data_IF_051296253553
#
_entry.id   IF_051296253553
#
_cell.length_a   1.000
_cell.length_b   1.000
_cell.length_c   1.000
_cell.angle_alpha   90.00
_cell.angle_beta   90.00
_cell.angle_gamma   90.00
#
_symmetry.space_group_name_H-M   'P 1'
#
loop_
_entity.id
_entity.type
_entity.pdbx_description
1 polymer ?
#
# COMPACT_ATOMS: atom_id res chain seq x y z
N UNK A 1 6.63 24.90 8.98
CA UNK A 1 7.83 25.06 9.84
C UNK A 1 8.62 24.05 9.36
N UNK A 2 9.53 24.44 8.78
CA UNK A 2 11.02 23.03 8.57
C UNK A 2 11.09 22.54 10.09
N UNK A 3 11.24 21.10 9.91
CA UNK A 3 11.31 20.83 11.41
C UNK A 3 12.99 20.83 11.53
N UNK A 4 13.31 21.39 13.08
CA UNK A 4 14.52 21.94 13.27
C UNK A 4 15.10 20.66 13.68
N UNK A 5 17.01 20.52 13.00
CA UNK A 5 17.52 19.01 13.29
C UNK A 5 17.55 19.61 14.91
N UNK A 6 17.26 18.09 15.04
CA UNK A 6 17.65 17.83 16.44
C UNK A 6 16.08 17.77 17.13
N UNK A 7 15.00 18.16 16.79
CA UNK A 7 14.02 17.70 17.49
C UNK A 7 13.25 16.39 17.02
N UNK A 8 12.32 15.88 18.11
CA UNK A 8 11.97 14.33 18.06
C UNK A 8 11.09 14.20 16.11
N UNK A 9 11.54 13.41 15.89
CA UNK A 9 11.43 12.58 14.67
C UNK A 9 10.28 11.72 14.59
N UNK A 10 9.22 12.24 13.46
CA UNK A 10 7.92 10.92 13.22
C UNK A 10 9.06 9.43 12.83
N UNK A 11 8.32 8.35 13.91
CA UNK A 11 8.56 7.38 13.79
C UNK A 11 8.17 6.52 12.45
N UNK A 12 8.71 6.49 11.42
CA UNK A 12 8.41 5.28 10.40
C UNK A 12 7.45 4.13 10.87
N UNK A 13 7.92 3.16 11.75
CA UNK A 13 7.16 2.43 12.42
C UNK A 13 6.27 2.65 13.06
N UNK A 14 5.77 3.83 13.81
CA UNK A 14 4.68 4.36 14.21
C UNK A 14 3.46 5.16 12.98
N UNK A 15 3.79 5.24 12.29
CA UNK A 15 3.22 5.91 10.64
C UNK A 15 2.14 4.52 9.96
N UNK A 16 3.42 3.29 9.94
CA UNK A 16 2.76 2.14 9.52
C UNK A 16 1.77 1.41 10.89
N UNK A 17 1.99 1.56 11.80
CA UNK A 17 1.17 1.14 12.79
C UNK A 17 0.06 1.76 13.06
N UNK A 18 -0.16 3.04 12.77
CA UNK A 18 -1.20 4.35 12.83
C UNK A 18 -2.32 3.70 11.50
N UNK A 19 -1.48 3.13 10.40
CA UNK A 19 -2.21 2.62 9.00
C UNK A 19 -2.72 1.59 8.93
N UNK A 20 -2.61 0.47 10.01
CA UNK A 20 -3.75 -0.26 10.61
C UNK A 20 -2.51 -1.60 9.51
N UNK A 21 -1.45 -0.58 8.63
CA UNK A 21 -0.50 -2.21 7.97
C UNK A 21 0.12 -2.94 9.31
N UNK A 22 -0.08 -4.62 9.05
CA UNK A 22 1.16 -5.38 9.55
C UNK A 22 2.34 -4.60 10.12
N UNK A 23 2.84 -5.45 10.82
CA UNK A 23 4.31 -4.97 11.31
C UNK A 23 5.34 -5.01 10.63
N UNK A 24 6.10 -4.44 9.95
CA UNK A 24 7.36 -4.37 9.28
C UNK A 24 6.65 -4.34 7.32
N UNK A 25 5.61 -4.27 7.46
CA UNK A 25 5.11 -4.26 5.96
C UNK A 25 5.86 -3.25 5.04
N UNK A 26 6.22 -2.02 5.29
CA UNK A 26 7.10 -0.99 4.76
C UNK A 26 8.43 -1.61 5.82
N UNK A 27 8.45 -0.90 6.88
CA UNK A 27 9.74 -0.86 7.75
C UNK A 27 10.66 -1.76 7.84
N UNK A 28 10.37 -2.99 7.43
CA UNK A 28 11.43 -3.81 7.29
C UNK A 28 11.70 -4.49 5.56
N UNK A 29 11.73 -3.50 5.06
CA UNK A 29 12.32 -3.38 3.43
C UNK A 29 13.71 -3.65 3.51
N UNK A 30 14.43 -4.29 3.38
CA UNK A 30 15.67 -3.94 3.34
C UNK A 30 16.22 -3.00 1.99
N UNK A 31 17.44 -2.49 2.71
CA UNK A 31 18.03 -1.05 1.43
C UNK A 31 16.68 0.38 1.01
N UNK A 32 15.71 -0.01 2.05
CA UNK A 32 14.84 1.17 2.21
C UNK A 32 14.85 2.50 3.02
N UNK A 33 15.44 3.43 2.56
CA UNK A 33 15.61 4.61 3.53
C UNK A 33 14.68 4.80 4.30
N UNK A 34 14.87 5.80 5.52
CA UNK A 34 14.07 6.00 6.53
C UNK A 34 12.28 6.93 5.70
N UNK A 35 13.60 8.18 4.53
CA UNK A 35 12.41 9.32 3.94
C UNK A 35 11.71 8.43 3.04
N UNK A 36 12.23 7.37 2.40
CA UNK A 36 11.26 6.64 1.79
C UNK A 36 10.03 5.59 2.03
N UNK A 37 10.72 5.15 3.21
CA UNK A 37 9.64 4.39 3.93
C UNK A 37 8.33 5.54 4.03
N UNK A 38 8.19 7.35 4.98
CA UNK A 38 7.60 7.96 5.21
C UNK A 38 6.92 8.60 3.73
N UNK A 39 7.70 8.44 2.28
CA UNK A 39 7.16 8.67 1.34
C UNK A 39 6.03 7.53 0.92
N UNK A 40 6.57 6.28 1.18
CA UNK A 40 5.74 5.57 0.51
C UNK A 40 4.21 4.78 1.73
N UNK A 41 4.61 5.30 2.89
CA UNK A 41 3.92 5.38 3.67
C UNK A 41 2.70 6.53 3.70
N UNK A 42 3.12 7.38 3.82
CA UNK A 42 2.32 8.51 3.44
C UNK A 42 1.95 8.62 2.24
N UNK A 43 1.76 8.35 0.99
CA UNK A 43 1.23 7.93 -0.50
C UNK A 43 0.12 6.91 0.23
N UNK A 44 0.44 6.17 0.73
CA UNK A 44 -0.57 4.61 0.85
C UNK A 44 -1.99 4.94 1.57
N UNK A 45 -2.85 4.13 1.72
CA UNK A 45 -4.45 4.45 2.33
C UNK A 45 -3.90 3.46 3.86
N UNK A 46 -5.01 4.35 4.63
CA UNK A 46 -5.24 3.32 5.76
C UNK A 46 -6.27 2.40 5.51
N UNK A 47 -5.59 1.25 5.36
CA UNK A 47 -6.36 0.01 5.26
C UNK A 47 -8.03 -0.23 5.89
N UNK A 48 -7.80 0.20 7.01
CA UNK A 48 -9.28 0.11 7.71
C UNK A 48 -10.55 0.84 6.87
N UNK A 49 -9.94 1.93 6.28
CA UNK A 49 -10.61 2.87 5.40
C UNK A 49 -10.81 2.80 3.96
N UNK A 50 -10.14 1.92 3.17
CA UNK A 50 -10.01 0.86 2.21
C UNK A 50 -10.94 -0.26 2.33
N UNK A 51 -11.14 -0.70 3.26
CA UNK A 51 -11.76 -2.11 3.61
C UNK A 51 -13.13 -1.49 3.65
N UNK A 52 -13.33 -0.37 4.36
CA UNK A 52 -14.82 0.21 4.42
C UNK A 52 -15.43 0.85 2.94
N UNK A 53 -14.60 1.55 1.89
CA UNK A 53 -14.99 1.79 1.25
C UNK A 53 -15.06 0.93 0.01
N UNK A 54 -14.21 -0.32 0.22
CA UNK A 54 -14.95 -1.66 -0.84
C UNK A 54 -16.12 -2.27 -0.09
N UNK A 55 -16.35 -2.03 1.20
CA UNK A 55 -17.62 -2.98 1.84
C UNK A 55 -18.82 -1.88 1.39
N UNK A 56 -18.93 -0.34 1.18
CA UNK A 56 -19.77 0.53 0.25
C UNK A 56 -19.75 0.41 -1.21
N UNK A 57 -18.62 0.52 -2.00
CA UNK A 57 -18.92 0.69 -3.59
C UNK A 57 -18.74 -0.66 -4.02
N UNK A 58 -18.00 -1.94 -3.24
CA UNK A 58 -18.17 -2.96 -4.26
C UNK A 58 -19.45 -4.13 -3.29
N UNK A 59 -20.42 -4.03 -2.70
CA UNK A 59 -21.21 -4.56 -1.62
C UNK A 59 -21.22 -6.47 -2.13
N UNK A 60 -21.14 -6.73 -3.39
CA UNK A 60 -20.99 -8.15 -3.96
C UNK A 60 -19.46 -8.53 -4.05
N UNK A 61 -18.77 -7.83 -3.46
CA UNK A 61 -17.28 -7.61 -3.61
C UNK A 61 -16.61 -7.38 -5.02
N UNK A 62 -15.00 -7.54 -4.69
CA UNK A 62 -14.18 -7.42 -6.01
C UNK A 62 -14.47 -8.30 -7.41
N UNK A 63 -15.07 -7.73 -8.01
CA UNK A 63 -15.16 -8.81 -9.55
C UNK A 63 -14.16 -9.51 -10.00
N UNK A 64 -13.91 -10.53 -10.46
CA UNK A 64 -12.46 -11.44 -10.52
C UNK A 64 -12.46 -11.39 -12.03
N UNK A 65 -11.99 -10.07 -12.63
CA UNK A 65 -11.61 -9.89 -14.21
C UNK A 65 -10.80 -10.55 -14.24
N UNK A 66 -9.60 -10.67 -13.36
CA UNK A 66 -7.99 -11.31 -13.90
C UNK A 66 -8.31 -11.86 -14.71
N UNK A 67 -9.06 -13.11 -14.68
CA UNK A 67 -8.98 -14.17 -14.96
C UNK A 67 -9.07 -14.04 -16.79
N UNK A 68 -10.24 -13.30 -17.34
CA UNK A 68 -10.40 -12.92 -18.70
C UNK A 68 -9.05 -12.31 -19.35
N UNK A 69 -8.39 -12.06 -18.80
CA UNK A 69 -7.49 -10.71 -19.48
C UNK A 69 -5.79 -11.49 -20.09
N UNK A 70 -5.51 -12.31 -18.98
CA UNK A 70 -4.59 -13.17 -18.64
C UNK A 70 -4.54 -14.38 -19.71
N UNK A 71 -5.96 -14.98 -20.16
CA UNK A 71 -6.12 -16.29 -20.84
C UNK A 71 -6.11 -15.10 -22.02
N UNK A 72 -6.53 -14.54 -23.06
CA UNK A 72 -6.70 -14.41 -24.00
C UNK A 72 -5.54 -13.71 -25.02
N UNK A 73 -3.92 -13.35 -23.94
CA UNK A 73 -2.97 -13.10 -24.60
C UNK A 73 -1.88 -14.50 -24.80
N UNK A 74 -2.54 -15.59 -24.53
CA UNK A 74 -1.73 -16.93 -24.55
C UNK A 74 -2.26 -17.32 -26.17
N UNK A 75 -3.07 -17.27 -26.91
CA UNK A 75 -3.72 -17.61 -27.68
C UNK A 75 -3.44 -16.76 -29.37
N UNK A 76 -2.58 -16.04 -29.75
CA UNK A 76 -1.92 -15.43 -30.29
C UNK A 76 -0.45 -15.46 -30.94
N UNK A 77 -0.03 -16.62 -31.56
CA UNK A 77 1.57 -16.47 -31.98
C UNK A 77 1.72 -18.15 -32.58
N UNK A 78 1.01 -18.87 -33.33
CA UNK A 78 1.16 -19.65 -34.02
C UNK A 78 0.50 -18.90 -35.36
N UNK A 79 1.29 -18.69 -36.47
CA UNK A 79 0.70 -18.33 -37.78
C UNK A 79 1.67 -17.95 -38.68
#
# INVERSE_FOLDING_TARGET
MPTVPGTRRLSAEFVEWMMGLPEGWVTATEGLSRTAQLLLLGNSVVLQQAAHALSLLLPEGIPSHAQTLWRGTRAGGEQ
#
